data_IF_476150309375
#
_entry.id   IF_476150309375
#
_cell.length_a   1.000
_cell.length_b   1.000
_cell.length_c   1.000
_cell.angle_alpha   90.00
_cell.angle_beta   90.00
_cell.angle_gamma   90.00
#
_symmetry.space_group_name_H-M   'P 1'
#
loop_
_entity.id
_entity.type
_entity.pdbx_description
1 polymer ?
#
# COMPACT_ATOMS: atom_id res chain seq x y z
N UNK A 1 30.38 -11.12 -18.67
CA UNK A 1 30.70 -10.41 -17.85
C UNK A 1 29.51 -9.05 -17.19
N UNK A 2 29.15 -9.89 -16.20
CA UNK A 2 27.23 -9.15 -16.48
C UNK A 2 27.81 -8.30 -15.17
N UNK A 3 27.80 -7.12 -15.55
CA UNK A 3 27.36 -5.72 -14.07
C UNK A 3 26.42 -5.93 -13.17
N UNK A 4 26.20 -6.60 -11.99
CA UNK A 4 24.94 -6.13 -11.41
C UNK A 4 25.26 -4.92 -10.80
N UNK A 5 23.89 -4.32 -11.47
CA UNK A 5 23.97 -2.99 -10.81
C UNK A 5 22.81 -3.14 -9.59
N UNK A 6 23.74 -2.93 -8.44
CA UNK A 6 23.07 -2.55 -6.96
C UNK A 6 21.80 -1.61 -6.85
N UNK A 7 20.52 -1.93 -7.13
CA UNK A 7 19.81 -0.77 -7.35
C UNK A 7 19.16 -0.90 -5.69
N UNK A 8 19.22 0.29 -5.33
CA UNK A 8 19.31 0.67 -4.01
C UNK A 8 17.55 0.27 -3.49
N UNK A 9 17.28 -0.70 -2.25
CA UNK A 9 15.92 -0.56 -2.20
C UNK A 9 15.00 0.75 -2.16
N UNK A 10 13.61 0.66 -2.46
CA UNK A 10 13.29 1.96 -2.55
C UNK A 10 12.87 2.14 -1.13
N UNK A 11 12.92 3.84 -1.21
CA UNK A 11 12.42 4.49 0.78
C UNK A 11 11.00 4.55 0.09
N UNK A 12 10.66 4.92 1.60
CA UNK A 12 9.12 5.37 1.82
C UNK A 12 9.10 6.31 0.69
N UNK A 13 9.70 7.31 0.33
CA UNK A 13 9.84 8.44 -0.15
C UNK A 13 9.43 8.10 -1.79
N UNK A 14 10.51 6.94 -2.28
CA UNK A 14 9.90 6.70 -3.30
C UNK A 14 8.97 5.86 -3.42
N UNK A 15 8.37 5.48 -2.50
CA UNK A 15 6.87 4.65 -2.63
C UNK A 15 5.80 5.73 -2.74
N UNK A 16 6.00 6.88 -1.89
CA UNK A 16 5.02 7.96 -1.97
C UNK A 16 4.84 8.71 -2.96
N UNK A 17 5.89 8.82 -3.93
CA UNK A 17 5.87 9.99 -4.90
C UNK A 17 5.19 8.55 -6.01
N UNK A 18 5.43 7.49 -5.92
CA UNK A 18 4.69 6.40 -6.69
C UNK A 18 3.13 6.47 -6.55
N UNK A 19 2.57 6.54 -5.49
CA UNK A 19 1.31 7.01 -4.66
C UNK A 19 0.62 8.05 -5.00
N UNK A 20 1.17 9.32 -5.89
CA UNK A 20 0.51 10.07 -6.39
C UNK A 20 0.13 11.38 -5.33
N UNK A 21 1.15 11.75 -4.53
CA UNK A 21 1.08 12.42 -3.67
C UNK A 21 0.85 13.96 -4.55
N UNK A 22 1.38 14.36 -5.81
CA UNK A 22 1.58 15.47 -5.97
C UNK A 22 0.81 15.61 -7.73
N UNK A 23 0.56 14.39 -7.95
CA UNK A 23 -0.16 14.45 -9.03
C UNK A 23 -1.79 14.76 -9.15
N UNK A 24 -2.71 16.03 -9.17
CA UNK A 24 -4.01 15.66 -9.54
C UNK A 24 -4.32 14.83 -10.84
N UNK A 25 -5.07 13.81 -10.32
CA UNK A 25 -5.55 12.96 -11.43
C UNK A 25 -5.85 14.07 -12.84
N UNK A 26 -5.15 13.34 -13.82
CA UNK A 26 -4.79 13.50 -15.18
C UNK A 26 -6.23 13.75 -15.79
N UNK A 27 -6.98 14.96 -16.37
CA UNK A 27 -8.16 14.84 -16.32
C UNK A 27 -9.12 13.81 -17.27
N UNK A 28 -9.61 13.30 -16.84
CA UNK A 28 -10.73 12.04 -16.79
C UNK A 28 -9.84 10.80 -16.90
N UNK A 29 -8.91 10.66 -15.33
CA UNK A 29 -8.84 9.62 -15.27
C UNK A 29 -9.29 9.02 -13.67
N UNK A 30 -10.09 8.20 -13.24
CA UNK A 30 -10.95 7.80 -12.36
C UNK A 30 -10.18 7.14 -10.94
N UNK A 31 -11.21 7.26 -9.99
CA UNK A 31 -10.12 6.23 -8.54
C UNK A 31 -10.10 5.01 -9.00
N UNK A 32 -11.21 4.29 -9.77
CA UNK A 32 -10.67 2.67 -10.18
C UNK A 32 -9.59 2.40 -11.00
N UNK A 33 -9.09 3.48 -12.29
CA UNK A 33 -7.93 3.27 -12.71
C UNK A 33 -6.78 3.96 -11.91
N UNK A 34 -6.48 4.66 -11.16
CA UNK A 34 -5.20 4.46 -9.97
C UNK A 34 -5.01 3.45 -9.10
N UNK A 35 -6.49 2.23 -9.22
CA UNK A 35 -6.56 0.95 -8.50
C UNK A 35 -5.87 0.03 -9.05
N UNK A 36 -6.28 0.14 -10.63
CA UNK A 36 -5.57 -1.13 -11.84
C UNK A 36 -4.33 -0.40 -11.74
N UNK A 37 -3.74 0.56 -12.22
CA UNK A 37 -2.43 1.04 -12.48
C UNK A 37 -1.84 0.59 -11.37
N UNK A 38 -2.01 1.30 -10.12
CA UNK A 38 -1.13 0.75 -8.94
C UNK A 38 -0.69 -1.23 -8.86
N UNK A 39 -1.58 -1.82 -9.11
CA UNK A 39 -1.61 -3.38 -9.80
C UNK A 39 -0.57 -3.51 -10.24
N UNK A 40 -0.91 -2.72 -11.58
CA UNK A 40 0.53 -2.74 -12.63
C UNK A 40 1.93 -2.51 -12.26
N UNK A 41 2.31 -1.32 -11.53
CA UNK A 41 3.23 -1.07 -11.28
C UNK A 41 3.67 -1.96 -10.63
N UNK A 42 3.13 -2.58 -9.55
CA UNK A 42 3.74 -3.44 -8.80
C UNK A 42 4.36 -4.44 -9.25
N UNK A 43 3.53 -5.09 -10.59
CA UNK A 43 4.52 -5.55 -11.32
C UNK A 43 5.49 -5.43 -12.29
N UNK A 44 5.31 -4.78 -12.34
CA UNK A 44 6.58 -3.91 -13.01
C UNK A 44 7.83 -3.22 -12.47
N UNK A 45 7.51 -2.93 -10.94
CA UNK A 45 8.64 -2.91 -10.37
C UNK A 45 9.36 -4.40 -10.17
N UNK A 46 7.90 -5.50 -9.79
CA UNK A 46 8.97 -7.21 -9.57
C UNK A 46 9.96 -7.21 -11.14
N UNK A 47 9.62 -6.74 -12.04
CA UNK A 47 9.95 -7.20 -13.40
C UNK A 47 11.61 -6.45 -13.56
N UNK A 48 11.53 -5.27 -12.77
CA UNK A 48 12.80 -3.96 -13.02
C UNK A 48 13.53 -4.45 -11.04
N UNK A 49 13.46 -5.90 -10.87
CA UNK A 49 14.02 -5.89 -9.76
C UNK A 49 14.31 -5.21 -8.42
N UNK A 50 12.90 -4.74 -8.33
CA UNK A 50 13.06 -4.39 -6.72
C UNK A 50 12.94 -5.55 -5.71
N UNK A 51 12.75 -5.17 -4.32
CA UNK A 51 12.72 -6.37 -4.16
C UNK A 51 11.38 -5.95 -2.50
N UNK A 52 10.88 -4.92 -2.74
CA UNK A 52 10.05 -4.72 -1.92
C UNK A 52 8.73 -3.38 -2.71
N UNK A 53 7.41 -3.67 -2.59
CA UNK A 53 6.60 -2.62 -2.80
C UNK A 53 5.58 -2.57 -1.74
N UNK A 54 5.04 -1.16 -1.23
CA UNK A 54 4.61 -1.19 0.09
C UNK A 54 3.47 -0.16 -0.51
N UNK A 55 2.28 -0.30 0.05
CA UNK A 55 1.39 0.68 0.04
C UNK A 55 0.79 1.04 1.17
N UNK A 56 0.84 2.52 0.90
CA UNK A 56 0.19 3.09 2.16
C UNK A 56 -1.63 2.97 2.34
N UNK A 57 -2.02 3.97 3.43
CA UNK A 57 -3.03 3.92 3.65
C UNK A 57 -3.73 5.28 4.19
N UNK A 58 -4.55 5.61 3.83
CA UNK A 58 -5.19 7.11 3.89
C UNK A 58 -6.98 7.44 3.28
N UNK A 59 -7.29 8.31 4.00
CA UNK A 59 -8.88 7.85 3.91
C UNK A 59 -9.27 10.00 3.58
N UNK A 60 -10.44 9.54 2.95
CA UNK A 60 -10.78 11.31 2.91
C UNK A 60 -10.30 12.13 1.91
N UNK A 61 -9.34 12.03 1.11
CA UNK A 61 -8.22 12.05 0.42
C UNK A 61 -8.58 12.29 -1.61
N UNK A 62 -9.33 13.71 -1.85
CA UNK A 62 -9.22 12.96 -3.22
C UNK A 62 -8.37 12.27 -4.54
N UNK A 63 -6.91 12.62 -3.63
CA UNK A 63 -5.91 12.61 -4.86
C UNK A 63 -5.12 11.45 -3.92
N UNK A 64 -5.61 10.17 -3.30
CA UNK A 64 -5.41 9.06 -2.68
C UNK A 64 -6.40 8.08 -2.88
N UNK A 65 -6.22 7.01 -3.14
CA UNK A 65 -7.28 5.49 -3.07
C UNK A 65 -6.90 4.60 -2.25
N UNK A 66 -5.74 4.67 -1.77
CA UNK A 66 -5.05 3.63 -0.69
C UNK A 66 -6.01 3.73 0.41
N UNK A 67 -7.58 2.88 0.43
CA UNK A 67 -7.97 3.11 1.92
C UNK A 67 -8.30 1.71 2.77
N UNK A 68 -7.66 0.73 1.63
CA UNK A 68 -7.56 -0.71 2.43
C UNK A 68 -6.35 -1.72 1.74
N UNK A 69 -5.32 -0.95 2.37
CA UNK A 69 -3.81 -1.54 2.16
C UNK A 69 -4.10 -3.20 1.91
N UNK A 70 -4.67 -4.46 2.95
CA UNK A 70 -4.66 -5.30 3.18
C UNK A 70 -5.63 -6.13 1.93
N UNK A 71 -6.70 -5.08 1.11
CA UNK A 71 -7.50 -5.78 -0.21
C UNK A 71 -6.44 -5.30 -1.28
N UNK A 72 -5.51 -4.32 -1.62
CA UNK A 72 -4.90 -3.86 -2.78
C UNK A 72 -3.32 -5.01 -2.56
N UNK A 73 -3.03 -5.19 -1.53
CA UNK A 73 -2.04 -6.28 -1.27
C UNK A 73 -2.57 -7.93 -1.83
N UNK A 74 -3.40 -8.17 -1.51
CA UNK A 74 -4.14 -9.23 -2.21
C UNK A 74 -4.03 -9.72 -3.46
N UNK A 75 -4.72 -8.07 -3.74
CA UNK A 75 -4.94 -8.45 -5.56
C UNK A 75 -3.34 -8.45 -6.07
N UNK A 76 -2.50 -7.58 -5.46
CA UNK A 76 -1.03 -7.72 -6.19
C UNK A 76 -0.12 -8.90 -5.23
N UNK A 77 -0.23 -9.29 -4.75
CA UNK A 77 -0.22 -10.87 -4.06
C UNK A 77 -0.62 -12.30 -5.40
N UNK A 78 -1.68 -12.04 -5.77
CA UNK A 78 -1.85 -13.18 -6.96
C UNK A 78 -1.30 -12.77 -8.29
N UNK A 79 -0.93 -11.53 -8.45
CA UNK A 79 -0.23 -11.07 -9.52
C UNK A 79 1.25 -10.77 -9.61
N UNK A 80 2.07 -10.77 -8.75
CA UNK A 80 3.50 -11.18 -8.50
C UNK A 80 3.59 -12.72 -7.61
N UNK A 81 5.33 -12.75 -7.90
CA UNK A 81 6.10 -14.01 -7.58
C UNK A 81 7.37 -13.80 -6.33
N UNK A 82 7.71 -13.07 -6.59
CA UNK A 82 9.14 -12.61 -6.02
C UNK A 82 9.09 -11.21 -5.22
N UNK A 83 8.67 -10.58 -5.48
CA UNK A 83 8.40 -9.09 -4.58
C UNK A 83 8.06 -9.41 -3.60
N UNK A 84 8.62 -8.88 -2.34
CA UNK A 84 8.07 -8.50 -1.27
C UNK A 84 6.71 -7.22 -1.21
N UNK A 85 5.70 -7.46 -0.22
CA UNK A 85 4.46 -6.87 -0.29
C UNK A 85 4.39 -6.55 1.17
N UNK A 86 3.72 -5.29 1.58
CA UNK A 86 3.81 -4.73 2.44
C UNK A 86 2.92 -3.65 2.98
N UNK A 87 2.25 -3.14 3.84
CA UNK A 87 1.93 -1.45 4.37
C UNK A 87 2.62 -1.06 4.88
N UNK A 88 2.46 0.17 4.57
CA UNK A 88 3.24 1.87 5.14
C UNK A 88 2.60 2.54 5.56
N UNK A 89 1.63 2.61 6.11
CA UNK A 89 1.22 1.27 7.21
C UNK A 89 -0.05 1.63 7.42
N UNK A 90 -0.47 0.65 7.92
CA UNK A 90 -2.49 0.02 8.65
C UNK A 90 -2.55 1.30 9.69
N UNK A 91 -3.40 1.89 9.32
CA UNK A 91 -4.02 3.30 10.64
C UNK A 91 -4.48 2.59 11.13
N UNK A 92 -3.70 1.43 12.77
CA UNK A 92 -3.92 0.81 13.54
C UNK A 92 -5.40 1.63 14.24
N UNK A 93 -5.68 2.86 14.26
CA UNK A 93 -6.28 3.61 15.15
C UNK A 93 -7.80 3.37 14.86
N UNK A 94 -7.75 2.82 13.55
CA UNK A 94 -8.94 2.77 12.88
C UNK A 94 -9.67 0.89 13.12
N UNK A 95 -8.58 0.36 13.82
CA UNK A 95 -8.71 -1.11 13.79
C UNK A 95 -9.03 -1.62 14.58
N UNK A 96 -9.53 -2.99 15.01
CA UNK A 96 -9.14 -4.59 16.25
C UNK A 96 -7.41 -4.57 15.42
N UNK A 97 -6.31 -4.47 16.59
CA UNK A 97 -4.98 -4.92 15.99
C UNK A 97 -5.34 -6.55 15.90
N UNK A 98 -6.33 -7.22 16.03
CA UNK A 98 -6.56 -8.77 16.51
C UNK A 98 -6.74 -9.06 14.90
N UNK A 99 -7.98 -8.28 14.03
CA UNK A 99 -8.35 -8.38 13.33
C UNK A 99 -7.19 -8.07 11.60
N UNK A 100 -6.59 -6.99 12.30
CA UNK A 100 -5.24 -6.55 11.11
C UNK A 100 -4.53 -8.07 11.09
N UNK A 101 -4.53 -8.52 12.35
CA UNK A 101 -3.26 -9.77 12.29
C UNK A 101 -4.12 -10.85 11.60
N UNK A 102 -4.90 -11.11 11.71
CA UNK A 102 -5.93 -12.19 11.10
C UNK A 102 -5.81 -11.76 9.16
N UNK A 103 -5.92 -10.34 9.16
CA UNK A 103 -6.01 -10.21 7.55
C UNK A 103 -4.27 -10.70 6.78
N UNK A 104 -3.31 -9.82 7.51
CA UNK A 104 -2.10 -10.34 7.34
C UNK A 104 -1.36 -11.60 7.53
N UNK A 105 -2.21 -12.61 8.21
CA UNK A 105 -2.09 -13.91 8.54
C UNK A 105 -2.30 -14.65 7.06
N UNK A 106 -3.67 -14.35 6.72
CA UNK A 106 -4.59 -14.08 5.17
C UNK A 106 -3.30 -14.05 3.93
N UNK A 107 -2.80 -13.02 4.12
CA UNK A 107 -2.05 -11.59 2.57
C UNK A 107 -0.75 -13.66 2.78
N UNK A 108 0.00 -13.37 4.14
CA UNK A 108 0.96 -14.75 4.49
C UNK A 108 0.81 -16.09 3.64
N UNK A 109 -0.89 -16.24 3.52
CA UNK A 109 -0.64 -17.34 3.08
C UNK A 109 -0.89 -17.42 1.61
N UNK A 110 -1.39 -16.33 1.57
CA UNK A 110 -1.46 -15.83 -0.63
C UNK A 110 -0.08 -15.38 -0.81
N UNK A 111 1.00 -15.34 -0.23
CA UNK A 111 2.16 -14.87 -0.54
C UNK A 111 3.38 -15.54 0.63
N UNK A 112 3.44 -16.48 0.72
CA UNK A 112 4.30 -17.08 1.73
C UNK A 112 5.75 -16.91 2.10
N UNK A 113 5.82 -15.59 3.19
CA UNK A 113 7.31 -14.89 3.22
C UNK A 113 7.59 -14.05 2.72
N UNK A 114 6.53 -13.46 1.93
CA UNK A 114 6.80 -11.94 0.84
C UNK A 114 6.33 -10.80 1.79
N UNK A 115 5.41 -11.15 2.62
CA UNK A 115 4.52 -10.19 3.52
C UNK A 115 5.20 -9.51 4.87
N UNK A 116 4.84 -8.00 4.41
CA UNK A 116 5.70 -7.11 5.59
C UNK A 116 4.33 -6.33 6.30
N UNK A 117 4.11 -6.89 7.33
CA UNK A 117 3.67 -5.56 7.98
C UNK A 117 3.70 -4.46 8.81
N UNK A 118 3.65 -3.10 8.21
CA UNK A 118 3.88 -1.80 8.71
C UNK A 118 2.34 -1.28 9.47
N UNK A 119 2.82 -0.42 10.59
CA UNK A 119 1.96 -0.21 10.92
C UNK A 119 1.83 1.59 11.72
N UNK A 120 0.90 2.62 11.28
CA UNK A 120 1.29 3.82 11.48
C UNK A 120 -0.22 4.03 12.99
N UNK A 121 -0.15 5.24 13.43
CA UNK A 121 -0.55 5.47 14.92
C UNK A 121 -1.48 6.96 14.21
N UNK A 122 -1.01 7.34 13.23
CA UNK A 122 -1.67 9.04 12.83
C UNK A 122 -3.33 8.05 11.99
N UNK A 123 -4.16 9.30 12.10
CA UNK A 123 -5.75 8.89 11.59
C UNK A 123 -5.21 8.91 9.62
N UNK A 124 -4.23 9.00 9.73
CA UNK A 124 -4.53 9.00 7.86
C UNK A 124 -4.98 9.45 7.20
N UNK A 125 -5.80 10.88 7.82
CA UNK A 125 -7.03 11.19 7.27
C UNK A 125 -7.14 12.77 8.20
N UNK A 126 -7.92 13.71 7.67
CA UNK A 126 -8.82 14.45 8.67
C UNK A 126 -9.26 14.54 9.98
N UNK A 127 -9.36 15.19 10.95
CA UNK A 127 -10.34 14.75 12.17
C UNK A 127 -11.99 14.48 11.58
N UNK A 128 -12.67 15.12 10.59
CA UNK A 128 -13.67 14.30 10.76
C UNK A 128 -13.71 13.13 9.73
N UNK A 129 -13.18 12.66 8.90
CA UNK A 129 -13.09 11.53 8.21
C UNK A 129 -12.69 10.37 9.32
N UNK A 130 -11.27 10.80 10.57
CA UNK A 130 -10.99 9.99 11.31
C UNK A 130 -12.08 9.49 12.29
N UNK A 131 -13.34 10.22 12.57
CA UNK A 131 -14.32 10.79 13.66
C UNK A 131 -15.27 9.26 13.09
N UNK A 132 -15.52 9.30 11.41
CA UNK A 132 -16.32 8.26 10.97
C UNK A 132 -16.01 6.80 10.75
N UNK A 133 -14.20 7.12 11.15
CA UNK A 133 -13.91 5.69 10.80
C UNK A 133 -13.81 5.03 12.14
N UNK A 134 -13.43 6.13 13.16
CA UNK A 134 -13.15 5.45 14.69
C UNK A 134 -13.92 6.99 15.79
N UNK A 135 -15.30 6.82 15.79
CA UNK A 135 -15.86 7.71 17.01
C UNK A 135 -14.74 7.95 18.19
N UNK A 136 -14.11 7.75 18.36
CA UNK A 136 -13.50 7.05 20.21
C UNK A 136 -11.98 8.08 19.68
N UNK A 137 -11.84 8.39 18.36
CA UNK A 137 -10.44 8.92 18.54
C UNK A 137 -11.08 10.73 17.88
N UNK A 138 -10.89 11.05 19.76
CA UNK A 138 -11.14 12.47 20.30
C UNK A 138 -9.90 13.31 20.56
#
# INVERSE_FOLDING_TARGET
MTRWFKRRPLTLEDCARYLGRDRPPAAGRTQDCAIRETLALAQDCETLGYHRFWVSEHHGLPTIVGTAPEVLLAGIATRSRHIRLGSAGVMLPHYSAYKVAEQFRVLDALAPGRIDLGVGRAPGSDQRTARLLNPDLG
#
